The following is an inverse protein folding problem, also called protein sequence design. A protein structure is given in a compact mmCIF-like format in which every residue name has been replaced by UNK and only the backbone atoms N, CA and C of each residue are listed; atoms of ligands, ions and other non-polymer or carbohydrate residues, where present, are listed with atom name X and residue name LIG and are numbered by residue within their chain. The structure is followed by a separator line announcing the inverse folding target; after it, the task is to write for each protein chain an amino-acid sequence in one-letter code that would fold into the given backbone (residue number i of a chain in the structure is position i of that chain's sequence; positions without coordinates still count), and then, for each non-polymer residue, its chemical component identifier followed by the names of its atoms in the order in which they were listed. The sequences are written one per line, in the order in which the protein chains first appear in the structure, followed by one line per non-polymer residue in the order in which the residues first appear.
data_IF_173669747482
#
_entry.id   IF_173669747482
#
_cell.length_a   1.000
_cell.length_b   1.000
_cell.length_c   1.000
_cell.angle_alpha   90.00
_cell.angle_beta   90.00
_cell.angle_gamma   90.00
#
_symmetry.space_group_name_H-M   'P 1'
#
loop_
_entity.id
_entity.type
_entity.pdbx_description
1 polymer ?
#
# COMPACT_ATOMS: atom_id res chain seq x y z
N UNK A 1 -12.93 12.04 -1.64
CA UNK A 1 -12.09 10.95 -1.59
C UNK A 1 -11.92 10.28 -2.73
N UNK A 2 -11.47 9.35 -2.85
CA UNK A 2 -11.05 8.58 -4.15
C UNK A 2 -11.93 7.26 -4.18
N UNK A 3 -13.24 6.89 -5.08
CA UNK A 3 -14.28 6.04 -5.00
C UNK A 3 -13.17 4.66 -4.37
N UNK A 4 -13.76 4.17 -3.50
CA UNK A 4 -13.61 2.74 -3.39
C UNK A 4 -13.88 1.93 -4.35
N UNK A 5 -13.83 1.64 -5.69
CA UNK A 5 -13.74 0.27 -6.71
C UNK A 5 -13.69 -0.83 -5.83
N UNK A 6 -15.19 -1.75 -5.90
CA UNK A 6 -15.57 -2.97 -5.34
C UNK A 6 -14.37 -3.91 -5.69
N UNK A 7 -13.47 -4.25 -5.29
CA UNK A 7 -12.36 -5.55 -5.83
C UNK A 7 -13.48 -6.56 -5.58
N UNK A 8 -13.07 -7.54 -6.22
CA UNK A 8 -13.83 -8.87 -6.63
C UNK A 8 -13.30 -10.03 -5.07
N UNK A 9 -13.66 -10.35 -4.68
CA UNK A 9 -13.57 -11.19 -3.37
C UNK A 9 -12.97 -12.46 -3.99
N UNK A 10 -12.28 -13.15 -3.44
CA UNK A 10 -11.83 -14.20 -3.95
C UNK A 10 -12.13 -15.37 -2.88
N UNK A 11 -13.36 -16.38 -3.42
CA UNK A 11 -13.80 -17.35 -2.18
C UNK A 11 -12.65 -17.96 -1.79
N UNK A 12 -13.09 -18.67 -0.16
CA UNK A 12 -11.85 -19.88 -0.45
C UNK A 12 -11.62 -20.85 -0.46
N UNK A 13 -10.88 -21.47 -0.87
CA UNK A 13 -9.92 -23.31 -1.16
C UNK A 13 -10.17 -23.69 -0.11
N UNK A 14 -10.88 -24.63 -0.03
CA UNK A 14 -11.36 -25.52 0.30
C UNK A 14 -10.68 -26.91 0.06
N UNK A 15 -10.22 -27.95 0.93
CA UNK A 15 -9.46 -29.71 0.74
C UNK A 15 -11.39 -30.42 0.81
N UNK A 16 -11.03 -31.85 0.79
CA UNK A 16 -12.14 -32.32 0.25
C UNK A 16 -13.24 -32.81 1.35
N UNK A 17 -12.62 -32.54 2.36
CA UNK A 17 -13.14 -32.27 4.00
C UNK A 17 -14.07 -31.20 4.11
N UNK A 18 -13.60 -30.16 3.42
CA UNK A 18 -14.21 -29.28 3.75
C UNK A 18 -13.15 -28.03 4.54
N UNK A 19 -11.90 -28.32 5.12
CA UNK A 19 -10.73 -27.90 5.69
C UNK A 19 -10.53 -26.41 4.58
N UNK A 20 -10.36 -25.17 5.31
CA UNK A 20 -9.95 -24.34 4.63
C UNK A 20 -8.11 -24.24 4.01
N UNK A 21 -7.87 -23.97 2.92
CA UNK A 21 -6.45 -24.57 2.20
C UNK A 21 -6.11 -22.87 2.02
N UNK A 22 -6.79 -21.97 1.50
CA UNK A 22 -6.40 -20.85 0.91
C UNK A 22 -7.71 -19.79 0.83
N UNK A 23 -7.36 -18.59 1.72
CA UNK A 23 -8.00 -17.60 1.87
C UNK A 23 -7.29 -16.38 1.71
N UNK A 24 -8.74 -15.17 1.16
CA UNK A 24 -8.22 -13.86 0.76
C UNK A 24 -7.96 -13.03 1.67
N UNK A 25 -6.94 -12.37 1.89
CA UNK A 25 -6.50 -11.75 3.26
C UNK A 25 -6.76 -9.97 2.82
N UNK A 26 -7.39 -9.47 3.16
CA UNK A 26 -7.92 -8.03 2.49
C UNK A 26 -6.86 -7.12 2.98
N UNK A 27 -5.90 -6.28 2.43
CA UNK A 27 -4.70 -5.21 2.73
C UNK A 27 -4.80 -4.35 1.80
N UNK A 28 -4.82 -3.19 2.05
CA UNK A 28 -4.32 -2.02 1.66
C UNK A 28 -2.84 -2.03 0.81
N UNK A 29 -2.77 -0.45 -0.24
CA UNK A 29 -2.07 -0.48 -0.89
C UNK A 29 -1.92 1.07 -1.00
N UNK A 30 -0.33 1.15 -0.54
CA UNK A 30 0.20 2.58 -0.48
C UNK A 30 0.71 3.80 -2.17
N UNK A 31 -0.14 4.58 -2.46
CA UNK A 31 0.54 4.94 -3.72
C UNK A 31 0.39 6.35 -3.05
N UNK A 32 1.30 7.10 -4.27
CA UNK A 32 1.29 8.88 -4.39
C UNK A 32 0.86 9.59 -5.31
N UNK A 33 0.60 10.42 -5.44
CA UNK A 33 0.53 11.47 -6.62
C UNK A 33 1.83 12.49 -6.74
N UNK A 34 2.88 12.16 -6.76
CA UNK A 34 3.89 13.01 -7.08
C UNK A 34 4.00 14.58 -7.26
N UNK A 35 3.29 14.78 -8.18
CA UNK A 35 3.05 16.12 -8.74
C UNK A 35 2.00 16.81 -8.19
N UNK A 36 1.37 16.02 -6.71
CA UNK A 36 0.73 17.15 -5.88
C UNK A 36 0.97 17.37 -4.20
N UNK A 37 2.75 16.68 -4.66
CA UNK A 37 3.60 16.66 -2.95
C UNK A 37 4.52 18.10 -3.38
N UNK A 38 4.19 18.25 -1.79
CA UNK A 38 5.07 20.24 -1.93
C UNK A 38 6.37 19.52 -1.28
N UNK A 39 6.23 19.08 0.13
CA UNK A 39 7.34 18.70 0.75
C UNK A 39 7.88 17.11 0.36
N UNK A 40 8.50 16.98 -0.39
CA UNK A 40 9.03 15.24 -0.47
C UNK A 40 9.77 14.21 0.70
N UNK A 41 10.30 15.35 0.84
CA UNK A 41 11.35 14.88 2.34
C UNK A 41 10.93 15.04 3.68
N UNK A 42 10.05 15.84 3.93
CA UNK A 42 9.18 15.34 4.94
C UNK A 42 8.50 14.61 4.97
N UNK A 43 7.87 14.20 3.67
CA UNK A 43 6.75 13.18 3.22
C UNK A 43 7.95 11.31 2.99
N UNK A 44 9.06 11.17 2.61
CA UNK A 44 9.62 10.65 3.27
C UNK A 44 10.18 10.17 4.71
N UNK A 45 10.13 11.21 5.20
CA UNK A 45 10.74 10.94 6.87
C UNK A 45 9.55 10.25 7.61
N UNK A 46 8.27 10.56 7.34
CA UNK A 46 7.14 10.28 8.58
C UNK A 46 6.61 8.76 7.83
N UNK A 47 6.42 8.76 6.89
CA UNK A 47 6.53 7.36 5.49
C UNK A 47 7.47 6.31 6.15
N UNK A 48 8.89 6.47 6.74
CA UNK A 48 9.83 5.53 7.26
C UNK A 48 9.65 5.32 9.13
N UNK A 49 8.95 5.93 9.49
CA UNK A 49 8.60 5.83 11.21
C UNK A 49 7.26 4.88 10.94
N UNK A 50 6.56 4.54 10.10
CA UNK A 50 5.26 3.61 9.76
C UNK A 50 5.47 2.46 9.10
N UNK A 51 6.65 3.06 7.93
CA UNK A 51 6.81 1.54 7.02
C UNK A 51 8.44 1.90 7.33
N UNK A 52 8.98 0.62 8.30
CA UNK A 52 9.99 0.80 8.48
C UNK A 52 10.89 -0.43 7.44
N UNK A 53 10.37 -1.09 6.58
CA UNK A 53 11.07 -1.74 5.47
C UNK A 53 10.86 -1.04 4.17
N UNK A 54 10.52 0.59 3.80
CA UNK A 54 10.36 1.49 2.90
C UNK A 54 11.84 1.74 2.25
N UNK A 55 11.93 1.32 1.00
CA UNK A 55 13.40 2.08 0.52
C UNK A 55 13.32 3.35 0.22
N UNK A 56 14.10 4.19 1.31
CA UNK A 56 13.90 5.26 1.58
C UNK A 56 14.31 6.32 0.25
N UNK A 57 15.67 5.91 -0.38
CA UNK A 57 16.34 6.26 -1.59
C UNK A 57 15.21 6.24 -2.85
N UNK A 58 14.64 5.21 -3.11
CA UNK A 58 13.78 4.91 -3.81
C UNK A 58 12.11 5.14 -3.49
N UNK A 59 12.18 5.17 -2.67
CA UNK A 59 10.77 5.96 -2.40
C UNK A 59 10.96 7.60 -2.50
N UNK A 60 12.34 8.40 -2.21
CA UNK A 60 12.29 9.90 -2.39
C UNK A 60 12.46 10.29 -4.00
N UNK A 61 12.82 9.15 -4.55
CA UNK A 61 12.68 9.53 -6.25
C UNK A 61 11.75 9.51 -6.64
N UNK A 62 10.98 8.64 -6.18
CA UNK A 62 9.54 8.25 -6.53
C UNK A 62 8.81 9.67 -6.32
N UNK A 63 8.83 9.96 -5.09
CA UNK A 63 7.74 11.40 -4.81
C UNK A 63 8.44 12.53 -5.41
N UNK A 64 9.45 12.62 -5.98
CA UNK A 64 10.31 13.71 -6.77
C UNK A 64 10.47 13.67 -7.94
N UNK A 65 9.57 12.65 -8.83
CA UNK A 65 9.46 12.29 -10.25
C UNK A 65 8.77 12.97 -11.02
N UNK A 66 7.74 13.63 -10.01
CA UNK A 66 6.62 14.36 -10.69
C UNK A 66 5.62 13.60 -12.08
N UNK A 67 5.34 11.94 -11.16
CA UNK A 67 4.54 11.41 -12.10
C UNK A 67 3.15 11.66 -11.59
N UNK A 68 2.31 11.50 -12.61
CA UNK A 68 0.53 11.52 -11.72
C UNK A 68 0.59 10.22 -10.63
N UNK A 69 1.22 9.19 -10.60
CA UNK A 69 0.49 7.95 -10.10
C UNK A 69 2.10 7.01 -9.65
N UNK A 70 2.63 6.88 -8.09
CA UNK A 70 3.70 5.97 -8.20
C UNK A 70 3.11 4.74 -6.86
N UNK A 71 3.14 3.66 -7.13
CA UNK A 71 3.23 2.70 -5.65
C UNK A 71 4.52 2.66 -4.96
N UNK A 72 3.78 2.84 -3.44
CA UNK A 72 5.02 3.15 -2.19
C UNK A 72 5.01 1.89 -1.65
N UNK A 73 3.93 0.94 -1.45
CA UNK A 73 3.91 -0.21 -0.78
C UNK A 73 2.45 -0.82 -1.14
N UNK A 74 2.66 -2.17 -1.06
CA UNK A 74 1.57 -3.63 -0.98
C UNK A 74 1.53 -3.96 0.16
N UNK A 75 0.08 -4.76 0.56
CA UNK A 75 -0.12 -5.51 1.37
C UNK A 75 0.32 -5.08 2.66
N UNK A 76 -0.03 -3.74 2.86
CA UNK A 76 -0.19 -2.79 4.31
C UNK A 76 -0.95 -4.10 5.18
N UNK A 77 -0.46 -3.74 6.62
CA UNK A 77 -0.91 -4.22 7.71
C UNK A 77 -1.85 -3.56 8.02
N UNK A 78 -3.17 -4.07 8.92
CA UNK A 78 -4.14 -3.01 9.19
C UNK A 78 -3.35 -1.93 10.10
N UNK A 79 -2.58 -2.13 10.79
CA UNK A 79 -1.75 -1.32 11.83
C UNK A 79 -0.92 -0.26 10.74
N UNK A 80 -0.59 -0.36 10.27
CA UNK A 80 0.44 0.30 8.78
C UNK A 80 -0.93 1.40 8.16
N UNK A 81 -1.92 0.53 8.15
CA UNK A 81 -2.83 1.50 7.47
C UNK A 81 -3.48 2.79 8.19
N UNK A 82 -3.48 2.47 9.69
CA UNK A 82 -4.53 3.18 10.61
C UNK A 82 -2.93 4.59 11.22
N UNK A 83 -2.42 4.30 11.43
CA UNK A 83 -0.82 4.86 12.22
C UNK A 83 -0.45 5.49 11.17
#
# INVERSE_FOLDING_TARGET
GPQSRVTASRPDIVDRNGEVLATDIKTASLFAEPRRIVDADEAIEKLSTVLPDIDYEQTYHKLKSGAGFVWLQRQLTPKQQSD
#
